data_IF_394399252583
#
_entry.id   IF_394399252583
#
_cell.length_a   1.000
_cell.length_b   1.000
_cell.length_c   1.000
_cell.angle_alpha   90.00
_cell.angle_beta   90.00
_cell.angle_gamma   90.00
#
_symmetry.space_group_name_H-M   'P 1'
#
loop_
_entity.id
_entity.type
_entity.pdbx_description
1 polymer ?
#
# COMPACT_ATOMS: atom_id res chain seq x y z
N UNK A 1 2.62 8.46 0.76
CA UNK A 1 2.34 6.85 -0.27
C UNK A 1 0.68 6.67 -0.05
N UNK A 2 0.96 6.23 1.35
CA UNK A 2 -0.89 6.12 1.59
C UNK A 2 -1.85 7.24 1.32
N UNK A 3 -1.84 8.44 1.00
CA UNK A 3 -3.05 9.67 1.05
C UNK A 3 -2.79 9.34 -0.78
N UNK A 4 -1.58 9.02 -1.61
CA UNK A 4 -1.98 9.18 -2.86
C UNK A 4 -2.34 7.60 -3.35
N UNK A 5 -2.66 6.26 -2.43
CA UNK A 5 -3.03 5.39 -2.86
C UNK A 5 -4.37 5.19 -2.49
N UNK A 6 -4.86 5.69 -1.58
CA UNK A 6 -6.17 6.56 -1.02
C UNK A 6 -6.59 6.77 -2.21
N UNK A 7 -6.20 8.28 -2.70
CA UNK A 7 -6.46 9.06 -3.84
C UNK A 7 -7.10 8.28 -5.18
N UNK A 8 -6.04 7.44 -5.44
CA UNK A 8 -5.88 6.61 -6.25
C UNK A 8 -7.39 5.58 -6.42
N UNK A 9 -7.34 5.13 -5.83
CA UNK A 9 -8.53 3.96 -5.51
C UNK A 9 -10.07 4.53 -5.36
N UNK A 10 -9.69 6.06 -4.45
CA UNK A 10 -11.33 7.06 -5.12
C UNK A 10 -11.48 7.33 -6.61
N UNK A 11 -10.66 8.08 -7.51
CA UNK A 11 -10.20 7.91 -8.54
C UNK A 11 -11.41 7.30 -9.10
N UNK A 12 -10.32 5.90 -9.28
CA UNK A 12 -10.75 5.03 -10.25
C UNK A 12 -11.88 4.14 -9.91
N UNK A 13 -12.69 4.77 -9.42
CA UNK A 13 -14.53 4.30 -9.03
C UNK A 13 -13.81 3.00 -8.15
N UNK A 14 -12.84 2.40 -7.55
CA UNK A 14 -12.38 1.23 -7.07
C UNK A 14 -12.65 1.79 -5.14
N UNK A 15 -13.51 2.59 -4.97
CA UNK A 15 -13.49 3.13 -3.44
C UNK A 15 -14.82 1.86 -3.16
N UNK A 16 -14.29 0.81 -2.47
CA UNK A 16 -15.47 -0.37 -1.62
C UNK A 16 -16.02 0.42 -0.28
N UNK A 17 -17.09 0.70 -0.19
CA UNK A 17 -18.09 0.96 0.62
C UNK A 17 -18.14 -0.18 1.83
N UNK A 18 -17.03 0.51 2.96
CA UNK A 18 -17.13 -0.10 4.16
C UNK A 18 -18.03 -0.20 4.80
N UNK A 19 -18.50 -1.34 5.96
CA UNK A 19 -19.49 -1.58 7.01
C UNK A 19 -18.94 -0.93 7.85
N UNK A 20 -19.66 -0.04 8.64
CA UNK A 20 -18.97 0.55 10.18
C UNK A 20 -18.71 -0.33 10.90
N UNK A 21 -17.63 -0.90 11.73
CA UNK A 21 -17.33 -1.86 12.51
C UNK A 21 -16.61 -0.86 13.62
N UNK A 22 -17.08 0.38 13.60
CA UNK A 22 -15.83 1.23 14.64
C UNK A 22 -14.65 1.93 14.18
N UNK A 23 -14.42 2.95 14.51
CA UNK A 23 -13.17 3.93 13.97
C UNK A 23 -11.66 2.75 13.59
N UNK A 24 -11.32 2.23 14.96
CA UNK A 24 -10.16 1.43 14.87
C UNK A 24 -10.13 -0.20 14.41
N UNK A 25 -10.97 -0.65 14.24
CA UNK A 25 -11.09 -1.86 13.31
C UNK A 25 -11.53 -1.18 11.35
N UNK A 26 -12.05 -0.60 11.27
CA UNK A 26 -11.90 0.15 9.56
C UNK A 26 -10.61 0.54 9.56
N UNK A 27 -9.65 1.76 10.19
CA UNK A 27 -8.66 2.16 10.05
C UNK A 27 -7.63 0.60 9.87
N UNK A 28 -7.66 -0.02 10.67
CA UNK A 28 -7.17 -1.55 10.79
C UNK A 28 -7.03 -2.02 9.53
N UNK A 29 -8.32 -2.40 8.91
CA UNK A 29 -8.43 -2.88 7.52
C UNK A 29 -8.17 -2.18 6.79
N UNK A 30 -8.37 -0.18 6.97
CA UNK A 30 -7.83 0.11 5.36
C UNK A 30 -6.18 -0.14 5.55
N UNK A 31 -5.71 0.21 6.65
CA UNK A 31 -3.95 0.31 7.12
C UNK A 31 -3.36 -0.94 6.56
N UNK A 32 -3.88 -2.29 6.55
CA UNK A 32 -3.92 -3.74 6.01
C UNK A 32 -3.95 -3.35 4.10
N UNK A 33 -5.25 -3.37 3.85
CA UNK A 33 -5.13 -3.23 2.21
C UNK A 33 -4.05 -1.83 1.62
N UNK A 34 -3.59 -1.08 2.17
CA UNK A 34 -2.39 -0.09 2.11
C UNK A 34 -1.59 -0.34 1.80
N UNK A 35 -1.16 -1.24 2.82
CA UNK A 35 0.37 -1.85 3.38
C UNK A 35 0.21 -2.93 1.74
N UNK A 36 -0.63 -4.16 1.89
CA UNK A 36 -0.50 -4.66 0.61
C UNK A 36 -0.08 -4.29 -0.85
N UNK A 37 -1.49 -3.29 -0.94
CA UNK A 37 -0.92 -2.00 -2.49
C UNK A 37 0.37 -1.64 -2.76
N UNK A 38 0.83 -0.84 -1.62
CA UNK A 38 1.81 -0.33 -1.60
C UNK A 38 3.59 -1.15 -1.70
N UNK A 39 3.06 -3.03 -0.99
CA UNK A 39 4.00 -3.38 -0.79
C UNK A 39 4.51 -4.17 -2.83
N UNK A 40 2.82 -4.41 -2.94
CA UNK A 40 2.70 -4.85 -4.78
C UNK A 40 3.62 -3.43 -5.55
N UNK A 41 3.11 -2.47 -5.60
CA UNK A 41 4.16 -1.60 -6.21
C UNK A 41 5.68 -1.70 -5.82
N UNK A 42 5.79 -1.04 -4.73
CA UNK A 42 7.20 -1.45 -4.15
C UNK A 42 7.92 -2.69 -5.05
N UNK A 43 7.33 -4.08 -5.00
CA UNK A 43 8.24 -5.27 -5.87
C UNK A 43 7.61 -5.08 -7.14
N UNK A 44 6.88 -3.98 -7.56
CA UNK A 44 6.81 -3.83 -9.51
C UNK A 44 8.21 -3.14 -9.54
N UNK A 45 8.43 -2.05 -8.48
CA UNK A 45 10.10 -1.23 -8.63
C UNK A 45 10.71 -1.62 -8.53
N UNK A 46 10.78 -3.16 -8.34
CA UNK A 46 12.46 -4.01 -7.81
C UNK A 46 12.58 -3.46 -6.12
N UNK A 47 11.69 -3.55 -5.80
CA UNK A 47 12.19 -4.20 -3.97
C UNK A 47 12.66 -5.38 -3.96
N UNK A 48 14.09 -5.45 -3.48
CA UNK A 48 15.23 -6.43 -3.21
C UNK A 48 15.69 -6.11 -2.01
N UNK A 49 16.13 -7.23 -1.57
CA UNK A 49 16.82 -7.39 -0.16
C UNK A 49 18.59 -7.27 0.11
N UNK A 50 18.82 -6.49 0.14
CA UNK A 50 20.37 -6.51 0.25
C UNK A 50 21.18 -7.23 0.80
N UNK A 51 22.83 -7.76 0.54
CA UNK A 51 23.34 -8.66 1.63
C UNK A 51 23.55 -8.14 2.77
N UNK A 52 23.18 -7.32 3.54
CA UNK A 52 23.34 -6.71 5.09
C UNK A 52 21.57 -6.93 5.88
N UNK A 53 20.95 -7.37 4.68
CA UNK A 53 19.38 -7.63 5.58
C UNK A 53 18.42 -6.68 5.09
N UNK A 54 18.82 -5.12 4.66
CA UNK A 54 18.03 -4.30 4.64
C UNK A 54 17.16 -4.51 3.38
N UNK A 55 16.15 -3.31 2.90
CA UNK A 55 15.33 -3.79 1.76
C UNK A 55 15.45 -1.88 1.24
N UNK A 56 15.49 -2.30 -0.52
CA UNK A 56 16.08 -1.20 -1.13
C UNK A 56 15.48 -1.38 -2.47
N UNK A 57 15.22 -0.02 -3.07
CA UNK A 57 14.65 -0.27 -4.37
C UNK A 57 15.86 -0.50 -5.30
N UNK A 58 15.59 -1.30 -6.71
CA UNK A 58 16.76 -1.59 -7.62
C UNK A 58 16.32 -0.30 -8.14
N UNK A 59 17.77 0.40 -8.38
CA UNK A 59 18.05 1.50 -9.30
C UNK A 59 18.00 1.15 -10.22
N UNK A 60 16.93 1.80 -11.42
CA UNK A 60 17.07 1.99 -12.35
C UNK A 60 18.13 2.73 -13.02
N UNK A 61 19.39 2.58 -13.69
CA UNK A 61 20.24 3.13 -14.04
C UNK A 61 19.92 3.78 -15.80
#
# INVERSE_FOLDING_TARGET
>A
MVERSIAWFIHQGRHRRLRYRGATANNHWFQLRMATVNLTRLTTLGLTRTPQGRWALATTA
#
